data_IF_554340404230
#
_entry.id   IF_554340404230
#
_cell.length_a   1.000
_cell.length_b   1.000
_cell.length_c   1.000
_cell.angle_alpha   90.00
_cell.angle_beta   90.00
_cell.angle_gamma   90.00
#
_symmetry.space_group_name_H-M   'P 1'
#
loop_
_entity.id
_entity.type
_entity.pdbx_description
1 polymer ?
#
# COMPACT_ATOMS: atom_id res chain seq x y z
N UNK A 1 3.13 -1.71 -4.95
CA UNK A 1 2.21 -1.86 -5.65
C UNK A 1 2.90 -1.54 -6.90
N UNK A 2 2.93 -2.65 -7.97
CA UNK A 2 3.63 -2.31 -9.15
C UNK A 2 2.98 -1.56 -10.31
N UNK A 3 3.75 -1.07 -11.30
CA UNK A 3 2.58 -0.35 -12.45
C UNK A 3 3.15 -1.46 -13.71
N UNK A 4 2.44 -0.68 -14.83
CA UNK A 4 3.34 -1.49 -15.84
C UNK A 4 4.49 -0.34 -16.04
N UNK A 5 4.06 0.70 -16.47
CA UNK A 5 6.07 1.54 -16.62
C UNK A 5 6.61 1.04 -15.69
N UNK A 6 6.76 1.17 -14.43
CA UNK A 6 7.77 0.38 -13.49
C UNK A 6 8.41 -1.02 -14.06
N UNK A 7 7.61 -1.91 -14.10
CA UNK A 7 7.91 -3.16 -14.51
C UNK A 7 8.82 -2.91 -15.88
N UNK A 8 8.65 -2.22 -16.56
CA UNK A 8 9.17 -2.03 -18.01
C UNK A 8 10.59 -1.42 -18.00
N UNK A 9 10.23 -0.79 -16.93
CA UNK A 9 11.62 0.15 -16.41
C UNK A 9 13.21 -0.47 -16.10
N UNK A 10 12.22 -1.62 -14.97
CA UNK A 10 12.93 -2.72 -14.32
C UNK A 10 13.52 -3.73 -15.29
N UNK A 11 12.96 -3.96 -16.21
CA UNK A 11 13.24 -4.90 -17.17
C UNK A 11 14.29 -4.66 -17.95
N UNK A 12 14.07 -3.05 -18.88
CA UNK A 12 14.91 -2.64 -19.43
C UNK A 12 16.57 -2.11 -18.83
N UNK A 13 16.69 -1.84 -17.39
CA UNK A 13 17.52 -1.67 -16.90
C UNK A 13 18.36 -3.06 -16.53
N UNK A 14 17.47 -3.79 -16.11
CA UNK A 14 18.33 -5.57 -16.22
C UNK A 14 18.97 -6.03 -17.46
N UNK A 15 18.25 -5.85 -18.71
CA UNK A 15 18.64 -6.44 -19.82
C UNK A 15 19.52 -5.42 -20.31
N UNK A 16 20.01 -4.33 -20.20
CA UNK A 16 21.51 -3.64 -20.15
C UNK A 16 22.41 -3.77 -19.57
N UNK A 17 22.31 -3.96 -18.07
CA UNK A 17 23.21 -4.45 -17.18
C UNK A 17 23.74 -5.81 -17.49
N UNK A 18 22.88 -6.83 -17.59
CA UNK A 18 23.17 -8.54 -17.42
C UNK A 18 23.40 -8.44 -19.49
N UNK A 19 22.93 -7.28 -20.40
CA UNK A 19 23.45 -7.32 -22.12
C UNK A 19 22.54 -8.73 -22.18
N UNK A 20 21.89 -8.86 -21.66
CA UNK A 20 20.87 -9.89 -22.10
C UNK A 20 19.22 -9.23 -22.38
N UNK A 21 18.97 -9.94 -23.55
CA UNK A 21 17.51 -9.38 -24.29
C UNK A 21 15.89 -10.03 -23.72
N UNK A 22 16.58 -11.23 -23.09
CA UNK A 22 15.34 -11.75 -22.40
C UNK A 22 15.00 -10.98 -21.54
N UNK A 23 13.45 -10.63 -20.85
CA UNK A 23 12.68 -10.63 -19.54
C UNK A 23 13.28 -10.44 -18.68
N UNK A 24 13.52 -8.81 -18.27
CA UNK A 24 14.36 -9.03 -16.83
C UNK A 24 15.59 -9.25 -16.74
N UNK A 25 16.85 -9.46 -18.04
CA UNK A 25 18.39 -9.86 -18.60
C UNK A 25 18.36 -11.19 -18.22
N UNK A 26 16.90 -12.03 -18.04
CA UNK A 26 16.99 -13.38 -18.22
C UNK A 26 17.11 -13.84 -16.46
N UNK A 27 16.67 -13.04 -15.86
CA UNK A 27 16.66 -13.52 -14.11
C UNK A 27 15.52 -13.90 -13.85
N UNK A 28 15.24 -14.47 -12.87
CA UNK A 28 14.39 -15.56 -12.05
C UNK A 28 13.37 -14.17 -10.96
N UNK A 29 12.52 -13.87 -11.24
CA UNK A 29 11.64 -12.84 -10.47
C UNK A 29 10.73 -13.57 -9.79
N UNK A 30 10.52 -13.45 -8.83
CA UNK A 30 9.71 -13.71 -7.72
C UNK A 30 8.58 -12.55 -7.65
N UNK A 31 7.72 -12.13 -7.91
CA UNK A 31 6.22 -11.59 -7.31
C UNK A 31 5.41 -11.95 -6.56
N UNK A 32 5.64 -10.80 -5.03
CA UNK A 32 4.94 -11.29 -3.67
C UNK A 32 3.35 -10.14 -3.51
N UNK A 33 2.43 -10.18 -3.81
CA UNK A 33 1.78 -9.00 -2.93
C UNK A 33 0.12 -10.13 -2.91
N UNK A 34 -0.54 -9.15 -3.12
CA UNK A 34 -1.90 -9.13 -2.57
C UNK A 34 -2.84 -7.77 -3.71
N UNK A 35 -3.60 -8.70 -4.72
CA UNK A 35 -4.35 -7.46 -5.73
C UNK A 35 -6.03 -6.76 -4.92
N UNK A 36 -6.52 -7.91 -3.66
CA UNK A 36 -7.00 -6.98 -3.10
C UNK A 36 -6.87 -6.03 -2.43
N UNK A 37 -5.69 -5.46 -2.04
CA UNK A 37 -5.03 -4.85 -1.22
C UNK A 37 -5.83 -3.01 -2.33
N UNK A 38 -4.63 -1.72 -1.96
CA UNK A 38 -5.09 -0.86 -2.57
C UNK A 38 -4.68 -0.98 -4.16
N UNK A 39 -5.75 0.41 -4.51
CA UNK A 39 -5.04 0.32 -6.23
C UNK A 39 -3.80 0.98 -6.36
N UNK A 40 -3.35 0.97 -7.69
CA UNK A 40 -2.01 2.15 -8.19
C UNK A 40 -2.92 3.19 -7.96
N UNK A 41 -2.18 4.52 -7.70
CA UNK A 41 -2.59 5.62 -8.11
C UNK A 41 -1.67 6.49 -9.20
N UNK A 42 -2.85 6.71 -9.99
CA UNK A 42 -1.94 7.47 -11.11
C UNK A 42 -1.68 6.70 -12.08
N UNK A 43 -1.79 5.20 -11.99
CA UNK A 43 -1.35 4.22 -13.24
C UNK A 43 -2.36 2.98 -13.71
N UNK A 44 -1.76 2.56 -14.76
CA UNK A 44 -2.94 1.35 -15.32
C UNK A 44 -2.31 0.40 -14.35
N UNK A 45 -3.52 -1.35 -13.99
CA UNK A 45 -3.39 -2.27 -13.37
C UNK A 45 -2.47 -2.88 -14.49
N UNK A 46 -2.05 -3.80 -13.61
CA UNK A 46 -0.93 -4.67 -14.40
C UNK A 46 -2.22 -5.88 -15.27
N UNK A 47 -2.82 -6.18 -14.35
CA UNK A 47 -4.28 -7.33 -14.95
C UNK A 47 -5.46 -6.67 -15.53
N UNK A 48 -5.72 -5.42 -15.89
CA UNK A 48 -6.58 -4.87 -16.96
C UNK A 48 -6.46 -5.28 -18.45
N UNK A 49 -7.91 -5.14 -18.94
CA UNK A 49 -7.51 -5.17 -20.27
C UNK A 49 -6.74 -4.12 -20.91
N UNK A 50 -6.12 -4.69 -21.90
CA UNK A 50 -5.56 -3.11 -22.74
C UNK A 50 -6.71 -2.63 -24.00
N UNK A 51 -7.64 -1.01 -23.11
CA UNK A 51 -8.53 -0.59 -23.90
C UNK A 51 -8.01 0.30 -24.95
N UNK A 52 -6.68 0.46 -25.15
CA UNK A 52 -6.19 1.64 -26.47
C UNK A 52 -5.10 1.31 -26.84
N UNK A 53 -4.66 0.86 -28.07
CA UNK A 53 -3.69 0.45 -28.55
C UNK A 53 -3.27 1.72 -29.67
N UNK A 54 -2.38 3.03 -28.86
CA UNK A 54 -1.98 4.18 -29.64
C UNK A 54 -0.33 3.73 -30.02
N UNK A 55 -0.39 4.40 -31.16
CA UNK A 55 1.75 4.35 -31.20
C UNK A 55 2.36 5.01 -30.14
N UNK A 56 1.48 5.95 -29.07
CA UNK A 56 2.43 6.87 -28.39
C UNK A 56 2.93 5.87 -27.26
N UNK A 57 4.38 6.53 -26.77
CA UNK A 57 4.87 5.58 -26.24
C UNK A 57 4.66 5.30 -25.15
N UNK A 58 3.67 6.26 -24.17
CA UNK A 58 3.37 5.99 -22.91
C UNK A 58 2.49 4.34 -23.12
N UNK A 59 1.64 4.54 -23.90
CA UNK A 59 0.59 2.96 -24.68
C UNK A 59 1.47 1.97 -24.95
N UNK A 60 2.53 2.40 -25.41
CA UNK A 60 3.52 1.31 -25.78
C UNK A 60 4.30 0.62 -24.79
N UNK A 61 4.54 1.09 -23.94
CA UNK A 61 5.11 1.23 -22.47
C UNK A 61 4.08 0.01 -21.37
N UNK A 62 2.97 0.79 -21.50
CA UNK A 62 1.97 0.33 -20.63
C UNK A 62 1.43 -1.24 -21.12
N UNK A 63 1.21 -1.79 -22.64
CA UNK A 63 1.04 -2.88 -23.09
C UNK A 63 2.15 -4.05 -23.12
N UNK A 64 3.49 -3.50 -23.26
CA UNK A 64 5.31 -4.24 -22.73
C UNK A 64 5.28 -4.62 -21.51
N UNK A 65 4.76 -3.76 -20.10
CA UNK A 65 4.44 -4.06 -18.74
C UNK A 65 3.34 -5.19 -18.50
N UNK A 66 2.42 -5.16 -19.38
CA UNK A 66 1.72 -6.23 -19.40
C UNK A 66 1.72 -7.39 -20.12
N UNK A 67 2.25 -7.94 -21.32
CA UNK A 67 2.89 -8.63 -21.39
C UNK A 67 3.86 -9.17 -20.75
N UNK A 68 5.16 -8.36 -19.85
CA UNK A 68 6.21 -8.40 -19.22
C UNK A 68 5.33 -9.43 -17.69
N UNK A 69 4.08 -8.68 -17.62
CA UNK A 69 3.11 -9.34 -16.31
C UNK A 69 3.13 -10.98 -16.44
N UNK A 70 2.55 -10.68 -18.15
CA UNK A 70 1.64 -11.89 -18.84
C UNK A 70 2.97 -12.89 -18.61
N UNK A 71 3.97 -12.87 -19.17
CA UNK A 71 5.07 -13.79 -18.78
C UNK A 71 4.97 -14.92 -17.66
N UNK A 72 4.56 -13.72 -16.80
CA UNK A 72 4.57 -15.05 -15.12
C UNK A 72 3.74 -16.35 -15.87
N UNK A 73 4.10 -17.91 -14.92
CA UNK A 73 3.90 -18.92 -15.66
C UNK A 73 3.26 -19.51 -14.67
N UNK A 74 4.03 -19.05 -13.06
CA UNK A 74 3.85 -19.76 -11.81
C UNK A 74 2.86 -18.70 -11.27
N UNK A 75 1.87 -19.59 -10.47
CA UNK A 75 1.23 -18.78 -9.70
C UNK A 75 1.41 -19.62 -8.29
N UNK A 76 1.82 -19.30 -7.16
CA UNK A 76 1.34 -19.65 -5.77
C UNK A 76 0.43 -18.56 -4.50
N UNK A 77 -0.67 -19.55 -4.72
CA UNK A 77 -1.66 -18.43 -3.66
C UNK A 77 -1.07 -18.95 -2.39
N UNK A 78 -1.19 -18.46 -1.27
CA UNK A 78 -1.42 -18.89 0.02
C UNK A 78 -2.58 -18.78 0.62
N UNK A 79 -3.14 -20.01 1.22
CA UNK A 79 -4.26 -19.86 1.56
C UNK A 79 -4.25 -19.97 3.37
N UNK A 80 -3.75 -19.61 3.77
CA UNK A 80 -3.08 -19.89 5.46
C UNK A 80 -3.07 -18.16 6.00
N UNK A 81 -3.96 -17.50 6.78
CA UNK A 81 -3.48 -16.75 7.59
C UNK A 81 -2.87 -16.72 8.84
N UNK A 82 -1.23 -16.35 8.70
CA UNK A 82 -0.73 -16.28 9.93
C UNK A 82 -0.97 -14.78 10.91
N UNK A 83 -1.37 -13.89 10.26
CA UNK A 83 -1.06 -12.51 11.46
C UNK A 83 -2.55 -12.52 12.68
N UNK A 84 -3.95 -13.47 12.19
CA UNK A 84 -4.99 -13.19 13.07
C UNK A 84 -4.91 -14.92 13.29
N UNK A 85 -4.14 -15.66 13.52
CA UNK A 85 -4.00 -16.90 14.01
C UNK A 85 -4.80 -17.33 15.13
N UNK A 86 -5.39 -18.37 15.81
CA UNK A 86 -6.17 -18.91 17.08
C UNK A 86 -7.72 -18.99 17.08
N UNK A 87 -8.49 -20.43 17.46
CA UNK A 87 -9.89 -20.38 17.32
C UNK A 87 -10.63 -19.05 17.46
N UNK A 88 -10.25 -18.06 18.34
CA UNK A 88 -10.81 -17.23 18.67
C UNK A 88 -11.02 -15.94 17.66
N UNK A 89 -9.61 -16.00 16.79
CA UNK A 89 -10.31 -14.93 15.26
C UNK A 89 -10.46 -15.70 14.31
N UNK A 90 -11.33 -17.12 14.26
CA UNK A 90 -11.55 -17.73 13.06
C UNK A 90 -12.78 -16.63 12.27
N UNK A 91 -13.73 -16.26 13.37
CA UNK A 91 -14.53 -15.41 13.15
C UNK A 91 -14.46 -14.10 12.56
N UNK A 92 -13.27 -13.61 12.44
CA UNK A 92 -12.70 -12.42 12.01
C UNK A 92 -11.87 -12.64 10.83
N UNK A 93 -11.50 -13.78 10.94
CA UNK A 93 -10.74 -14.20 9.63
C UNK A 93 -11.51 -14.43 8.19
N UNK A 94 -12.46 -14.97 8.72
CA UNK A 94 -13.65 -15.63 7.49
C UNK A 94 -14.41 -14.14 7.40
N UNK A 95 -14.98 -13.01 7.92
CA UNK A 95 -15.12 -12.12 7.77
C UNK A 95 -14.12 -10.90 6.76
N UNK A 96 -13.12 -11.15 7.22
CA UNK A 96 -11.77 -10.59 6.01
C UNK A 96 -11.46 -11.44 5.03
N UNK A 97 -12.04 -12.42 4.46
CA UNK A 97 -12.32 -13.01 3.48
C UNK A 97 -13.12 -12.87 2.48
N UNK A 98 -14.50 -12.52 3.41
CA UNK A 98 -15.68 -12.02 2.62
C UNK A 98 -15.43 -10.53 2.25
N UNK A 99 -14.76 -9.70 3.13
CA UNK A 99 -14.53 -7.96 2.58
C UNK A 99 -13.82 -8.53 1.50
N UNK A 100 -12.38 -9.02 1.37
CA UNK A 100 -11.64 -9.29 0.33
C UNK A 100 -12.12 -9.57 -0.79
N UNK A 101 -13.15 -10.49 -1.09
CA UNK A 101 -14.09 -10.93 -2.07
C UNK A 101 -15.22 -9.86 -2.61
N UNK A 102 -15.44 -8.85 -1.98
CA UNK A 102 -16.78 -8.71 -1.96
C UNK A 102 -18.27 -8.91 -1.65
N UNK A 103 -18.02 -10.39 -0.71
CA UNK A 103 -19.14 -11.12 -0.48
C UNK A 103 -19.76 -11.37 0.81
N UNK A 104 -19.55 -9.57 1.09
CA UNK A 104 -19.93 -9.61 2.88
C UNK A 104 -21.63 -9.94 2.91
N UNK A 105 -21.61 -10.18 3.93
CA UNK A 105 -23.35 -10.34 4.64
C UNK A 105 -23.54 -9.82 5.72
N UNK A 106 -24.83 -9.51 5.37
CA UNK A 106 -25.63 -8.01 7.04
C UNK A 106 -24.78 -8.53 8.03
N UNK A 107 -24.66 -10.00 8.21
CA UNK A 107 -23.78 -10.73 10.22
C UNK A 107 -22.43 -9.86 10.09
N UNK A 108 -21.96 -9.55 8.72
CA UNK A 108 -20.21 -8.73 8.66
C UNK A 108 -20.11 -7.76 9.06
N UNK A 109 -21.06 -6.86 8.45
CA UNK A 109 -21.12 -5.31 8.46
C UNK A 109 -21.78 -4.98 10.36
N UNK A 110 -22.81 -6.39 10.98
CA UNK A 110 -22.70 -5.91 12.45
C UNK A 110 -21.97 -5.98 13.30
N UNK A 111 -21.06 -7.35 13.14
CA UNK A 111 -19.66 -7.36 13.40
C UNK A 111 -18.84 -6.00 13.60
N UNK A 112 -18.68 -5.62 12.22
CA UNK A 112 -17.98 -4.45 13.11
C UNK A 112 -18.51 -3.32 12.96
N UNK A 113 -19.74 -3.17 12.61
CA UNK A 113 -20.47 -2.03 14.30
C UNK A 113 -20.08 -2.58 15.61
N UNK A 114 -20.01 -3.53 16.05
CA UNK A 114 -19.52 -3.69 17.32
C UNK A 114 -18.04 -3.62 17.68
N UNK A 115 -17.64 -3.55 16.88
CA UNK A 115 -16.09 -3.23 17.10
C UNK A 115 -15.77 -1.31 17.11
N UNK A 116 -16.70 -0.37 16.88
CA UNK A 116 -16.52 0.96 17.11
C UNK A 116 -16.58 0.93 18.01
N UNK A 117 -15.69 2.57 18.67
CA UNK A 117 -15.78 2.92 20.06
C UNK A 117 -16.86 3.31 20.88
N UNK A 118 -17.84 3.12 20.18
CA UNK A 118 -19.31 3.36 20.75
C UNK A 118 -19.76 2.90 21.67
N UNK A 119 -19.62 1.32 21.26
CA UNK A 119 -19.83 -0.16 21.56
C UNK A 119 -18.51 -1.03 22.71
N UNK A 120 -17.56 -0.73 21.96
CA UNK A 120 -16.55 -1.23 23.47
C UNK A 120 -15.72 -0.48 23.96
N UNK A 121 -16.30 1.15 24.46
CA UNK A 121 -15.69 1.97 24.67
C UNK A 121 -14.47 1.32 25.69
N UNK A 122 -13.40 1.46 24.98
CA UNK A 122 -11.96 1.43 25.59
C UNK A 122 -11.64 2.83 26.04
N UNK A 123 -10.54 2.19 27.17
CA UNK A 123 -10.08 3.22 28.23
C UNK A 123 -8.82 3.46 27.34
N UNK A 124 -8.73 5.14 26.65
CA UNK A 124 -7.71 5.54 25.92
C UNK A 124 -7.08 5.99 26.77
N UNK A 125 -7.22 5.73 28.31
CA UNK A 125 -5.65 6.07 29.20
C UNK A 125 -4.82 4.88 29.64
N UNK A 126 -5.17 3.43 28.66
CA UNK A 126 -4.66 2.12 29.15
C UNK A 126 -3.80 2.33 28.33
N UNK A 127 -2.53 1.59 28.54
CA UNK A 127 -1.23 1.26 27.93
C UNK A 127 -1.29 0.84 26.08
N UNK A 128 -2.48 -0.18 26.38
CA UNK A 128 -2.48 -0.78 25.01
C UNK A 128 -3.48 0.52 24.06
N UNK A 129 -4.06 1.36 24.32
CA UNK A 129 -4.98 2.36 23.59
C UNK A 129 -3.95 4.04 23.20
N UNK A 130 -3.28 3.82 24.19
CA UNK A 130 -2.64 5.18 24.65
C UNK A 130 -1.24 5.01 23.90
N UNK A 131 -0.85 4.37 23.09
CA UNK A 131 0.19 3.67 22.25
C UNK A 131 -0.06 3.08 20.89
N UNK A 132 -1.68 3.23 20.53
CA UNK A 132 -1.75 2.17 19.82
C UNK A 132 -1.47 3.05 18.12
N UNK A 133 -1.29 2.88 17.27
CA UNK A 133 -1.36 2.54 15.52
C UNK A 133 -2.67 3.60 15.23
N UNK A 134 -3.06 4.76 14.91
CA UNK A 134 -3.92 5.69 14.11
C UNK A 134 -3.95 4.95 12.34
N UNK A 135 -4.65 4.79 12.02
CA UNK A 135 -4.85 4.37 10.53
C UNK A 135 -5.84 5.45 9.86
N UNK A 136 -5.84 6.75 9.13
CA UNK A 136 -6.46 7.84 8.65
C UNK A 136 -6.28 7.86 7.26
N UNK A 137 -7.16 7.79 6.49
CA UNK A 137 -7.27 7.71 5.22
C UNK A 137 -6.64 9.38 4.43
N UNK A 138 -6.54 10.06 5.25
CA UNK A 138 -5.99 11.80 4.41
C UNK A 138 -4.74 11.77 5.38
N UNK A 139 -4.14 12.32 4.72
CA UNK A 139 -2.83 12.99 4.81
C UNK A 139 -2.62 13.74 5.97
N UNK A 140 -3.17 15.01 5.30
CA UNK A 140 -3.38 16.33 6.41
C UNK A 140 -3.68 15.89 7.31
N UNK A 141 -4.69 15.32 7.94
CA UNK A 141 -5.89 14.86 9.04
C UNK A 141 -4.58 14.20 9.61
N UNK A 142 -3.84 12.88 9.42
CA UNK A 142 -3.02 12.38 9.90
C UNK A 142 -1.89 13.18 10.35
N UNK A 143 -1.47 13.99 9.40
CA UNK A 143 -0.04 15.01 9.64
C UNK A 143 -0.62 16.31 11.10
N UNK A 144 -1.45 16.23 11.01
CA UNK A 144 -2.52 17.12 12.11
C UNK A 144 -2.25 16.52 13.42
N UNK A 145 -2.96 14.93 13.17
CA UNK A 145 -2.67 14.14 14.18
C UNK A 145 -1.10 14.62 14.87
N UNK A 146 -0.61 13.61 13.80
CA UNK A 146 0.65 13.31 14.27
C UNK A 146 1.45 14.60 14.78
N UNK A 147 1.36 15.43 14.66
CA UNK A 147 1.93 17.03 15.36
C UNK A 147 1.48 16.61 16.44
N UNK A 148 0.11 16.82 17.02
CA UNK A 148 -0.39 16.84 18.35
C UNK A 148 0.01 15.90 19.27
N UNK A 149 0.06 14.54 18.56
CA UNK A 149 0.57 13.47 19.45
C UNK A 149 2.01 13.57 19.80
N UNK A 150 3.05 14.39 18.91
CA UNK A 150 4.24 14.59 19.17
C UNK A 150 4.69 15.21 20.02
N UNK A 151 3.92 16.56 19.70
CA UNK A 151 3.89 17.46 20.91
C UNK A 151 3.57 17.17 22.17
N UNK A 152 2.80 16.25 22.73
CA UNK A 152 2.15 15.78 23.68
C UNK A 152 2.77 14.59 24.52
N UNK A 153 3.58 13.70 23.51
CA UNK A 153 4.62 12.89 23.77
C UNK A 153 6.28 13.92 24.14
N UNK A 154 6.77 14.67 23.93
CA UNK A 154 7.58 15.60 24.07
C UNK A 154 7.53 15.97 25.68
N UNK A 155 6.04 16.40 25.30
CA UNK A 155 5.75 17.10 27.12
C UNK A 155 5.82 16.32 28.34
N UNK A 156 4.86 15.29 27.48
CA UNK A 156 5.25 14.21 28.81
C UNK A 156 6.27 13.35 29.14
N UNK A 157 7.09 13.48 28.33
CA UNK A 157 8.50 12.71 28.27
C UNK A 157 9.39 13.45 28.94
N UNK A 158 9.72 14.90 28.68
CA UNK A 158 10.10 16.12 29.14
C UNK A 158 11.23 16.53 28.02
N UNK A 159 11.12 15.70 26.59
CA UNK A 159 11.93 15.60 25.86
C UNK A 159 12.30 17.06 24.90
N UNK A 160 12.94 17.55 24.23
CA UNK A 160 12.59 18.76 23.11
C UNK A 160 12.13 18.37 21.76
N UNK A 161 11.60 18.92 21.50
CA UNK A 161 10.70 18.59 19.87
C UNK A 161 11.93 19.28 18.70
N UNK A 162 12.54 18.45 18.21
CA UNK A 162 13.27 18.76 17.18
C UNK A 162 12.73 18.68 16.11
N UNK A 163 12.94 19.39 15.10
CA UNK A 163 12.41 19.20 13.42
C UNK A 163 12.90 19.43 12.56
N UNK A 164 13.66 18.15 11.80
CA UNK A 164 14.73 18.40 10.39
C UNK A 164 13.25 18.22 9.39
N UNK A 165 13.29 18.94 8.40
CA UNK A 165 12.90 19.21 7.02
C UNK A 165 14.24 18.91 5.77
N UNK A 166 13.84 18.22 4.74
CA UNK A 166 14.76 18.57 3.38
C UNK A 166 14.02 19.33 2.70
N UNK A 167 14.85 20.16 2.40
CA UNK A 167 14.35 21.42 1.21
C UNK A 167 14.63 21.27 -0.09
N UNK A 168 14.03 20.61 -0.84
CA UNK A 168 13.85 19.94 -2.08
C UNK A 168 14.28 20.95 -3.42
N UNK A 169 15.22 20.97 -4.16
CA UNK A 169 15.20 22.04 -5.30
C UNK A 169 15.83 21.06 -6.40
N UNK A 170 15.16 22.13 -7.34
CA UNK A 170 15.23 21.67 -8.96
C UNK A 170 15.72 22.51 -10.24
N UNK A 171 16.84 23.00 -10.39
CA UNK A 171 17.62 23.69 -11.11
C UNK A 171 17.60 24.63 -9.96
N UNK A 172 18.02 24.58 -9.61
CA UNK A 172 18.42 25.81 -8.21
C UNK A 172 17.09 27.06 -7.86
N UNK A 173 16.08 26.09 -8.10
CA UNK A 173 15.12 26.60 -7.24
C UNK A 173 14.28 25.79 -6.13
N UNK A 174 13.87 26.08 -4.96
CA UNK A 174 13.05 25.64 -4.10
C UNK A 174 12.16 25.53 -4.40
N UNK A 175 11.68 24.36 -4.45
CA UNK A 175 10.28 23.69 -4.58
C UNK A 175 9.06 23.82 -3.46
N UNK A 176 8.57 24.81 -3.60
CA UNK A 176 7.39 24.89 -2.03
C UNK A 176 6.69 24.31 -1.92
N UNK A 177 6.95 23.74 -1.13
CA UNK A 177 5.69 22.06 -0.46
C UNK A 177 4.58 23.44 0.19
N UNK A 178 3.79 22.83 -0.56
CA UNK A 178 2.08 23.47 -0.58
C UNK A 178 1.64 23.15 0.73
N UNK A 179 2.23 22.44 1.87
CA UNK A 179 1.17 21.34 2.98
C UNK A 179 2.02 22.32 4.25
N UNK A 180 2.59 23.21 4.16
CA UNK A 180 2.97 24.07 5.60
C UNK A 180 2.70 25.27 5.48
#
# INVERSE_FOLDING_TARGET
>A
MVSSKLLVQVSTALCLVKENQLAFGGLNIIFAGDFAQLLLIGDSKLFSQVEQVSGMESAQKMVQGKLLWLAVDTVVVLTQVMRQEGRENEVFVELLQQLRMGTCAPKDNEKLKHRLAKHVMPDWTSPQWRMAPLIISENAVKDAINRRVTEAFAECTGCRLHYYYAADSHCGSVIPDRLL
#
